data_IF_171732820823
#
_entry.id   IF_171732820823
#
_cell.length_a   1.000
_cell.length_b   1.000
_cell.length_c   1.000
_cell.angle_alpha   90.00
_cell.angle_beta   90.00
_cell.angle_gamma   90.00
#
_symmetry.space_group_name_H-M   'P 1'
#
loop_
_entity.id
_entity.type
_entity.pdbx_description
1 polymer ?
#
# COMPACT_ATOMS: atom_id res chain seq x y z
N UNK A 1 7.09 -13.93 17.73
CA UNK A 1 6.55 -14.31 17.21
C UNK A 1 6.49 -13.20 16.41
N UNK A 2 6.34 -12.61 15.49
CA UNK A 2 6.07 -12.33 15.07
C UNK A 2 6.42 -12.05 13.78
N UNK A 3 5.99 -12.87 12.75
CA UNK A 3 6.42 -12.57 11.32
C UNK A 3 5.55 -12.01 10.75
N UNK A 4 4.57 -11.40 11.17
CA UNK A 4 3.62 -9.97 10.68
C UNK A 4 4.49 -8.99 10.54
N UNK A 5 4.35 -8.16 9.86
CA UNK A 5 4.81 -6.38 10.07
C UNK A 5 3.66 -6.02 10.42
N UNK A 6 3.74 -5.17 11.93
CA UNK A 6 3.31 -4.23 12.74
C UNK A 6 2.80 -3.42 11.86
N UNK A 7 1.26 -3.54 11.68
CA UNK A 7 0.39 -2.51 11.05
C UNK A 7 0.62 -0.98 11.63
N UNK A 8 1.11 -0.51 12.17
CA UNK A 8 2.11 0.88 12.63
C UNK A 8 2.52 0.90 11.86
N UNK A 9 4.00 0.40 11.65
CA UNK A 9 5.11 0.48 10.19
C UNK A 9 4.53 0.62 9.27
N UNK A 10 2.94 -0.34 9.12
CA UNK A 10 3.21 -0.20 7.37
C UNK A 10 2.22 1.39 7.05
N UNK A 11 1.68 1.58 8.41
CA UNK A 11 0.56 3.15 7.99
C UNK A 11 1.78 4.20 8.30
N UNK A 12 2.98 3.80 8.69
CA UNK A 12 3.90 5.45 9.07
C UNK A 12 4.28 5.35 8.02
N UNK A 13 4.79 4.88 6.61
CA UNK A 13 4.59 5.43 5.61
C UNK A 13 3.75 6.36 4.86
N UNK A 14 3.97 7.45 4.40
CA UNK A 14 2.97 8.58 4.05
C UNK A 14 1.91 7.75 2.69
N UNK A 15 3.02 7.36 1.55
CA UNK A 15 2.75 6.96 0.52
C UNK A 15 1.45 5.83 0.97
N UNK A 16 2.37 4.68 1.69
CA UNK A 16 1.43 3.52 1.86
C UNK A 16 0.12 3.68 2.16
N UNK A 17 0.51 4.66 3.25
CA UNK A 17 -1.41 5.32 4.25
C UNK A 17 -1.66 5.78 2.75
N UNK A 18 -1.47 6.67 2.24
CA UNK A 18 -2.61 7.33 1.24
C UNK A 18 -2.89 6.35 0.48
N UNK A 19 -2.29 4.98 0.14
CA UNK A 19 -2.75 4.18 -1.34
C UNK A 19 -3.78 3.55 -0.45
N UNK A 20 -3.57 3.63 0.84
CA UNK A 20 -4.56 2.05 1.73
C UNK A 20 -6.22 3.15 1.27
N UNK A 21 -5.61 4.29 2.22
CA UNK A 21 -7.05 5.56 2.15
C UNK A 21 -7.68 5.61 0.85
N UNK A 22 -6.99 5.66 -0.74
CA UNK A 22 -7.70 5.48 -2.09
C UNK A 22 -8.21 4.77 -1.84
N UNK A 23 -7.24 3.05 -1.55
CA UNK A 23 -8.34 1.98 -1.91
C UNK A 23 -9.26 1.48 -1.22
N UNK A 24 -9.85 1.79 0.15
CA UNK A 24 -10.71 1.60 0.69
C UNK A 24 -12.34 2.34 0.17
N UNK A 25 -11.78 3.45 -0.70
CA UNK A 25 -13.07 3.92 -0.94
C UNK A 25 -13.41 3.33 -2.77
N UNK A 26 -12.30 3.10 -3.53
CA UNK A 26 -13.00 2.52 -4.46
C UNK A 26 -11.81 1.41 -5.11
N UNK A 27 -11.92 0.52 -5.98
CA UNK A 27 -10.75 -0.65 -6.60
C UNK A 27 -10.21 0.15 -7.68
N UNK A 28 -8.62 -0.22 -7.25
CA UNK A 28 -8.14 0.24 -8.65
C UNK A 28 -7.10 -0.90 -8.91
N UNK A 29 -6.60 -0.63 -10.36
CA UNK A 29 -5.47 -1.27 -10.77
C UNK A 29 -4.91 -0.87 -10.46
N UNK A 30 -3.37 -1.35 -10.43
CA UNK A 30 -1.80 -1.39 -9.87
C UNK A 30 -1.15 -0.31 -10.85
N UNK A 31 -1.67 -0.39 -11.85
CA UNK A 31 -0.94 0.86 -13.17
C UNK A 31 -1.96 1.98 -12.63
N UNK A 32 -3.37 2.12 -12.43
CA UNK A 32 -4.13 3.38 -11.69
C UNK A 32 -3.15 3.77 -10.97
N UNK A 33 -3.04 2.70 -9.56
CA UNK A 33 -2.43 3.65 -8.40
C UNK A 33 -1.44 4.18 -8.48
N UNK A 34 -0.04 3.60 -9.57
CA UNK A 34 1.16 4.16 -9.85
C UNK A 34 0.72 5.38 -10.57
N UNK A 35 -0.48 5.76 -11.33
CA UNK A 35 -0.91 7.27 -12.12
C UNK A 35 -1.28 7.79 -11.15
N UNK A 36 -1.99 7.56 -9.92
CA UNK A 36 -2.27 8.52 -9.31
C UNK A 36 -1.38 8.78 -8.25
N UNK A 37 -0.33 8.35 -7.64
CA UNK A 37 0.93 8.68 -7.03
C UNK A 37 2.06 9.15 -7.52
N UNK A 38 2.25 9.00 -8.96
CA UNK A 38 3.17 9.30 -9.65
C UNK A 38 4.36 8.50 -9.28
N UNK A 39 4.33 7.06 -9.10
CA UNK A 39 5.32 6.21 -8.84
C UNK A 39 5.10 5.36 -9.77
N UNK A 40 6.68 4.40 -9.81
CA UNK A 40 6.55 3.63 -10.33
C UNK A 40 5.45 2.13 -9.89
N UNK A 41 5.29 1.20 -10.84
CA UNK A 41 4.82 0.41 -10.53
C UNK A 41 4.98 -0.94 -9.60
N UNK A 42 6.27 -0.92 -9.84
CA UNK A 42 7.16 -2.00 -8.63
C UNK A 42 7.25 -1.55 -7.36
N UNK A 43 7.37 -0.14 -7.38
CA UNK A 43 7.11 -0.10 -6.25
C UNK A 43 5.76 0.10 -5.67
N UNK A 44 4.30 0.17 -6.61
CA UNK A 44 3.30 0.39 -5.91
C UNK A 44 3.29 -1.24 -5.32
N UNK A 45 3.45 -2.14 -6.04
CA UNK A 45 3.14 -3.55 -5.55
C UNK A 45 4.21 -3.95 -4.70
N UNK A 46 5.40 -2.84 -4.00
CA UNK A 46 5.83 -3.22 -3.01
C UNK A 46 5.21 -2.74 -1.44
N UNK A 47 4.61 -1.53 -1.87
CA UNK A 47 3.61 -1.02 -1.24
C UNK A 47 2.47 -1.91 -0.39
N UNK A 48 1.79 -2.70 -1.61
CA UNK A 48 0.13 -3.30 -1.52
C UNK A 48 1.29 -4.17 -0.86
N UNK A 49 2.06 -5.23 -1.06
CA UNK A 49 2.32 -6.86 -0.46
C UNK A 49 2.82 -6.19 0.99
N UNK A 50 3.28 -5.50 1.41
CA UNK A 50 3.59 -4.56 2.52
C UNK A 50 1.90 -4.56 3.54
N UNK A 51 1.27 -3.63 2.74
CA UNK A 51 -0.05 -3.35 3.74
C UNK A 51 -0.99 -5.04 3.59
N UNK A 52 -0.70 -5.79 2.47
CA UNK A 52 -1.47 -7.48 2.80
C UNK A 52 -0.92 -8.46 3.96
N UNK A 53 0.70 -7.71 3.89
CA UNK A 53 1.26 -8.26 4.68
C UNK A 53 0.67 -8.56 5.96
N UNK A 54 0.37 -7.05 6.73
CA UNK A 54 -0.46 -6.40 8.12
C UNK A 54 -1.93 -6.77 7.94
N UNK A 55 -2.68 -7.75 6.71
CA UNK A 55 -3.58 -7.99 6.72
C UNK A 55 -4.99 -6.92 6.47
N UNK A 56 -4.14 -5.87 6.01
CA UNK A 56 -5.17 -4.32 5.40
C UNK A 56 -5.47 -4.26 4.15
#
# INVERSE_FOLDING_TARGET
MKTRRDVFQAIADPTRRAILGLLAVQTLSLNAVAENFNISRPAVSKHVKVLSECGL
#
